data_IF_817246218322
#
_entry.id   IF_817246218322
#
_cell.length_a   1.000
_cell.length_b   1.000
_cell.length_c   1.000
_cell.angle_alpha   90.00
_cell.angle_beta   90.00
_cell.angle_gamma   90.00
#
_symmetry.space_group_name_H-M   'P 1'
#
loop_
_entity.id
_entity.type
_entity.pdbx_description
1 polymer ?
#
# COMPACT_ATOMS: atom_id res chain seq x y z
N UNK A 1 35.03 9.46 -16.02
CA UNK A 1 35.30 9.43 -14.40
C UNK A 1 33.70 10.09 -14.16
N UNK A 2 32.57 9.41 -14.30
CA UNK A 2 31.20 9.87 -14.14
C UNK A 2 31.03 9.09 -12.80
N UNK A 3 30.69 10.50 -11.13
CA UNK A 3 30.56 10.36 -10.61
C UNK A 3 29.10 9.64 -10.45
N UNK A 4 28.57 8.96 -10.39
CA UNK A 4 26.75 8.56 -10.15
C UNK A 4 26.22 9.16 -9.49
N UNK A 5 25.94 9.83 -9.59
CA UNK A 5 25.12 11.07 -8.30
C UNK A 5 24.06 10.34 -8.14
N UNK A 6 24.56 9.56 -6.61
CA UNK A 6 23.52 8.21 -5.83
C UNK A 6 22.53 9.25 -5.60
N UNK A 7 21.21 9.38 -6.57
CA UNK A 7 20.25 10.24 -5.59
C UNK A 7 19.53 9.87 -4.55
N UNK A 8 19.79 10.95 -3.51
CA UNK A 8 19.78 11.20 -2.15
C UNK A 8 18.49 10.48 -1.99
N UNK A 9 18.28 9.15 -1.15
CA UNK A 9 17.17 8.52 -0.64
C UNK A 9 16.22 10.16 0.28
N UNK A 10 14.63 9.93 -0.15
CA UNK A 10 13.96 10.77 0.60
C UNK A 10 13.39 9.95 1.79
N UNK A 11 13.82 10.67 2.97
CA UNK A 11 13.56 10.30 4.25
C UNK A 11 12.19 9.97 4.90
N UNK A 12 11.66 11.14 4.50
CA UNK A 12 10.41 10.79 4.84
C UNK A 12 9.37 9.82 3.81
N UNK A 13 9.99 9.49 2.46
CA UNK A 13 9.31 8.07 1.70
C UNK A 13 9.75 6.84 3.16
N UNK A 14 11.16 7.01 3.30
CA UNK A 14 11.44 5.55 3.82
C UNK A 14 11.15 5.66 5.58
N UNK A 15 10.52 6.69 6.02
CA UNK A 15 10.07 6.36 7.81
C UNK A 15 8.56 6.28 7.34
N UNK A 16 8.16 6.47 6.35
CA UNK A 16 6.51 5.79 5.89
C UNK A 16 6.66 4.45 5.57
N UNK A 17 7.56 4.06 4.29
CA UNK A 17 7.63 2.44 4.73
C UNK A 17 7.27 1.74 5.85
N UNK A 18 8.50 1.99 6.76
CA UNK A 18 8.98 1.60 7.80
C UNK A 18 7.23 1.54 8.86
N UNK A 19 6.97 2.59 9.07
CA UNK A 19 5.71 2.83 9.31
C UNK A 19 4.37 1.67 8.78
N UNK A 20 4.37 2.23 7.70
CA UNK A 20 3.41 0.92 6.84
C UNK A 20 3.60 -0.51 7.09
N UNK A 21 4.91 -1.05 7.63
CA UNK A 21 5.25 -2.49 7.96
C UNK A 21 4.73 -2.67 9.36
N UNK A 22 4.61 -1.57 10.30
CA UNK A 22 4.39 -1.97 11.79
C UNK A 22 2.72 -1.98 11.50
N UNK A 23 2.01 -1.15 10.89
CA UNK A 23 0.34 -1.37 10.44
C UNK A 23 0.12 -2.27 9.53
N UNK A 24 1.01 -3.15 8.52
CA UNK A 24 1.02 -4.36 8.31
C UNK A 24 0.55 -5.26 9.63
N UNK A 25 2.15 -5.23 10.26
CA UNK A 25 2.23 -6.68 11.45
C UNK A 25 0.99 -6.19 12.02
N UNK A 26 0.57 -5.31 12.62
CA UNK A 26 -0.26 -5.19 13.56
C UNK A 26 -1.71 -5.61 13.06
N UNK A 27 -2.09 -5.49 11.57
CA UNK A 27 -2.80 -5.47 11.02
C UNK A 27 -3.32 -7.10 10.77
N UNK A 28 -2.01 -7.71 10.56
CA UNK A 28 -2.06 -9.64 10.49
C UNK A 28 -2.28 -9.72 11.56
N UNK A 29 -1.77 -9.49 12.98
CA UNK A 29 -1.83 -10.00 14.50
C UNK A 29 -3.44 -9.99 14.56
N UNK A 30 -4.23 -8.74 14.55
CA UNK A 30 -5.64 -8.70 14.51
C UNK A 30 -6.75 -9.00 13.76
N UNK A 31 -6.04 -9.04 12.08
CA UNK A 31 -7.29 -10.52 11.43
C UNK A 31 -6.65 -11.34 11.70
N UNK A 32 -5.39 -12.10 11.32
CA UNK A 32 -5.27 -13.59 11.34
C UNK A 32 -5.39 -14.23 12.59
N UNK A 33 -4.44 -13.37 13.31
CA UNK A 33 -4.86 -13.59 15.00
C UNK A 33 -6.47 -14.12 15.38
N UNK A 34 -6.97 -14.01 14.52
CA UNK A 34 -8.54 -13.97 15.29
C UNK A 34 -8.68 -12.92 16.33
N UNK A 35 -7.99 -11.79 16.67
CA UNK A 35 -8.21 -11.04 18.27
C UNK A 35 -9.73 -10.29 17.74
N UNK A 36 -10.00 -9.59 16.48
CA UNK A 36 -11.29 -8.58 16.50
C UNK A 36 -12.23 -9.63 16.82
N UNK A 37 -12.14 -10.93 15.75
CA UNK A 37 -13.50 -11.99 16.03
C UNK A 37 -13.99 -12.54 17.04
N UNK A 38 -12.70 -12.18 18.14
CA UNK A 38 -13.05 -12.58 19.76
C UNK A 38 -13.79 -11.41 20.58
N UNK A 39 -13.93 -10.55 20.17
CA UNK A 39 -14.16 -8.97 20.80
C UNK A 39 -16.09 -8.69 20.59
N UNK A 40 -16.66 -8.66 22.19
CA UNK A 40 -17.51 -8.30 21.56
C UNK A 40 -17.88 -7.05 21.48
N UNK A 41 -18.84 -6.63 21.05
CA UNK A 41 -19.51 -5.38 20.53
C UNK A 41 -19.74 -4.36 21.53
N UNK A 42 -19.24 -3.36 21.64
CA UNK A 42 -19.40 -2.02 22.43
C UNK A 42 -18.16 -2.01 23.65
N UNK A 43 -17.52 -3.09 23.43
CA UNK A 43 -16.09 -3.33 24.22
C UNK A 43 -15.24 -2.22 24.01
N UNK A 44 -14.32 -2.06 25.27
CA UNK A 44 -13.46 -0.89 24.57
C UNK A 44 -12.03 -1.60 23.67
N UNK A 45 -11.95 -2.69 24.08
CA UNK A 45 -11.14 -3.47 22.90
C UNK A 45 -11.17 -3.62 21.31
N UNK A 46 -13.00 -3.60 21.50
CA UNK A 46 -13.76 -3.52 20.17
C UNK A 46 -13.19 -2.52 19.63
N UNK A 47 -13.77 -1.08 20.43
CA UNK A 47 -13.23 0.29 20.11
C UNK A 47 -11.74 -0.25 19.36
N UNK A 48 -10.45 -0.23 20.32
CA UNK A 48 -9.31 -0.30 20.15
C UNK A 48 -9.07 -0.94 19.09
N UNK A 49 -9.51 -2.29 18.40
CA UNK A 49 -9.11 -3.15 17.64
C UNK A 49 -9.46 -2.30 16.20
N UNK A 50 -11.03 -1.42 15.91
CA UNK A 50 -11.59 -1.01 14.84
C UNK A 50 -10.79 0.74 14.53
N UNK A 51 -10.23 1.15 15.74
CA UNK A 51 -9.57 2.25 15.66
C UNK A 51 -8.23 2.11 15.24
N UNK A 52 -7.35 1.43 15.79
CA UNK A 52 -6.88 0.81 15.06
C UNK A 52 -6.27 0.15 13.48
N UNK A 53 -7.16 -0.41 13.23
CA UNK A 53 -7.52 -0.79 12.27
C UNK A 53 -7.92 0.53 10.96
N UNK A 54 -8.68 1.21 11.62
CA UNK A 54 -8.88 2.25 10.52
C UNK A 54 -7.97 3.53 10.30
N UNK A 55 -6.98 3.65 11.44
CA UNK A 55 -5.62 3.95 11.20
C UNK A 55 -4.94 3.44 10.31
N UNK A 56 -4.84 2.55 10.17
CA UNK A 56 -3.95 1.46 9.93
C UNK A 56 -3.92 1.43 8.12
N UNK A 57 -5.79 1.29 7.55
CA UNK A 57 -6.10 0.89 6.35
C UNK A 57 -5.00 1.55 5.07
N UNK A 58 -4.38 2.24 5.61
CA UNK A 58 -3.62 2.69 4.21
C UNK A 58 -2.37 2.18 4.22
N UNK A 59 -1.77 1.47 4.56
CA UNK A 59 -0.48 0.71 4.61
C UNK A 59 -0.20 0.13 3.26
N UNK A 60 -0.80 -0.67 2.97
CA UNK A 60 -1.02 -1.50 1.41
C UNK A 60 -0.80 -0.31 0.65
N UNK A 61 -2.11 0.77 0.20
CA UNK A 61 -1.90 1.60 -0.47
C UNK A 61 -0.52 2.94 -1.07
N UNK A 62 -0.61 3.19 1.08
CA UNK A 62 1.21 3.76 0.73
C UNK A 62 2.32 3.11 0.02
N UNK A 63 2.30 1.80 0.45
CA UNK A 63 3.43 0.95 -0.49
C UNK A 63 3.38 1.42 -1.93
N UNK A 64 2.25 0.81 -2.58
CA UNK A 64 1.94 0.61 -3.63
C UNK A 64 2.77 2.04 -4.88
N UNK A 65 1.70 2.81 -3.80
CA UNK A 65 2.01 4.95 -4.19
C UNK A 65 3.62 5.29 -3.94
N UNK A 66 4.00 4.92 -2.92
CA UNK A 66 5.61 4.81 -3.17
C UNK A 66 6.09 4.05 -4.11
N UNK A 67 5.80 2.81 -4.49
CA UNK A 67 6.59 2.32 -6.07
C UNK A 67 6.12 3.37 -7.24
N UNK A 68 5.44 3.71 -7.13
CA UNK A 68 4.52 4.26 -8.49
C UNK A 68 4.93 5.46 -8.14
N UNK A 69 5.69 5.87 -7.27
CA UNK A 69 5.94 7.48 -7.35
C UNK A 69 7.69 7.47 -7.84
N UNK A 70 8.40 7.00 -7.32
CA UNK A 70 9.25 6.82 -7.76
C UNK A 70 9.53 5.95 -9.06
N UNK A 71 8.62 5.21 -9.46
CA UNK A 71 8.78 4.65 -10.65
C UNK A 71 8.37 5.23 -12.14
N UNK A 72 7.18 6.58 -11.75
CA UNK A 72 6.81 6.55 -13.27
C UNK A 72 7.22 7.09 -13.70
N UNK A 73 8.53 8.06 -13.89
CA UNK A 73 9.32 8.27 -14.79
C UNK A 73 10.56 7.92 -14.81
N UNK A 74 11.00 6.80 -14.38
CA UNK A 74 12.11 6.30 -14.71
C UNK A 74 11.89 5.03 -15.29
N UNK A 75 13.06 4.72 -16.01
CA UNK A 75 13.18 3.63 -17.39
C UNK A 75 13.34 2.02 -16.24
N UNK A 76 12.66 1.13 -17.17
CA UNK A 76 12.67 -0.23 -16.73
C UNK A 76 14.33 -0.98 -16.22
N UNK A 77 14.21 -1.33 -15.14
CA UNK A 77 15.73 -2.31 -15.08
C UNK A 77 14.75 -3.56 -14.41
N UNK A 78 15.03 -4.64 -15.46
CA UNK A 78 14.61 -6.15 -15.34
C UNK A 78 14.87 -6.44 -13.80
N UNK A 79 16.16 -5.95 -13.64
CA UNK A 79 16.93 -6.73 -12.19
C UNK A 79 16.17 -6.07 -11.07
N UNK A 80 15.01 -5.25 -10.95
CA UNK A 80 14.28 -4.83 -10.36
C UNK A 80 13.17 -6.09 -10.01
N UNK A 81 12.77 -6.66 -10.89
CA UNK A 81 12.06 -7.73 -10.63
C UNK A 81 11.92 -9.10 -10.96
N UNK A 82 13.40 -8.74 -11.41
CA UNK A 82 14.10 -10.57 -11.10
C UNK A 82 14.34 -10.51 -9.25
N UNK A 83 15.01 -9.72 -8.79
CA UNK A 83 15.94 -9.22 -7.65
C UNK A 83 14.42 -9.42 -6.63
N UNK A 84 13.20 -8.70 -6.40
CA UNK A 84 12.10 -8.89 -5.98
C UNK A 84 11.33 -10.57 -6.23
N UNK A 85 11.74 -11.23 -7.45
CA UNK A 85 11.16 -12.44 -7.45
C UNK A 85 12.62 -13.29 -6.96
N UNK A 86 13.44 -13.50 -6.72
CA UNK A 86 14.50 -14.51 -6.11
C UNK A 86 14.45 -14.00 -4.87
N UNK A 87 14.10 -12.95 -4.05
CA UNK A 87 13.55 -12.64 -2.66
C UNK A 87 11.76 -13.30 -2.57
N UNK A 88 11.78 -13.32 -2.94
CA UNK A 88 10.15 -13.91 -2.60
C UNK A 88 10.46 -15.36 -2.03
N UNK A 89 10.98 -15.67 -3.66
CA UNK A 89 11.05 -17.32 -3.70
C UNK A 89 12.41 -17.90 -2.66
N UNK A 90 13.54 -17.21 -2.11
CA UNK A 90 14.08 -17.61 -1.33
C UNK A 90 12.95 -17.60 -0.06
N UNK A 91 12.32 -16.60 0.56
CA UNK A 91 11.89 -16.73 1.67
C UNK A 91 10.52 -17.73 1.51
N UNK A 92 9.67 -18.22 0.10
CA UNK A 92 9.08 -19.01 0.04
C UNK A 92 9.41 -20.65 0.33
N UNK A 93 10.68 -20.69 -0.15
CA UNK A 93 11.20 -22.21 0.15
C UNK A 93 11.76 -22.10 1.50
N UNK A 94 12.40 -21.43 2.05
CA UNK A 94 12.93 -21.68 3.41
C UNK A 94 11.85 -22.03 4.39
N UNK A 95 10.52 -20.83 4.40
CA UNK A 95 9.35 -21.60 4.86
C UNK A 95 9.12 -22.92 4.44
N UNK A 96 8.92 -22.67 3.47
CA UNK A 96 8.11 -24.42 3.10
C UNK A 96 9.38 -25.42 3.44
N UNK A 97 10.39 -25.01 3.65
CA UNK A 97 11.05 -26.15 4.36
C UNK A 97 11.39 -26.71 5.57
N UNK A 98 11.14 -25.30 6.79
CA UNK A 98 10.75 -25.26 7.82
C UNK A 98 9.31 -26.21 8.02
N UNK A 99 8.58 -25.96 6.86
CA UNK A 99 7.37 -26.22 7.65
C UNK A 99 7.14 -27.88 7.15
N UNK A 100 7.85 -27.87 6.15
CA UNK A 100 8.04 -29.54 6.01
C UNK A 100 9.00 -30.77 7.07
N UNK A 101 8.99 -29.90 7.78
CA UNK A 101 10.02 -30.73 8.97
C UNK A 101 8.89 -31.46 10.55
N UNK A 102 7.71 -30.11 10.40
CA UNK A 102 6.28 -30.86 10.80
C UNK A 102 5.29 -31.20 10.42
N UNK A 103 5.24 -30.84 8.94
CA UNK A 103 3.64 -31.62 8.67
C UNK A 103 3.99 -32.59 7.06
N UNK A 104 2.59 -33.22 6.61
CA UNK A 104 2.88 -33.87 5.41
C UNK A 104 3.10 -32.73 4.12
N UNK A 105 3.52 -33.06 3.25
CA UNK A 105 4.06 -32.49 1.80
C UNK A 105 3.47 -32.69 1.03
N UNK A 106 2.35 -32.08 0.53
CA UNK A 106 1.73 -32.22 -1.00
C UNK A 106 2.66 -31.89 -2.12
N UNK A 107 2.76 -32.41 -3.36
CA UNK A 107 3.28 -32.10 -4.71
C UNK A 107 3.50 -30.76 -5.13
N UNK A 108 1.85 -30.11 -4.70
CA UNK A 108 1.48 -29.26 -4.94
C UNK A 108 1.88 -27.77 -4.15
N UNK A 109 2.16 -28.32 -3.10
CA UNK A 109 2.76 -27.35 -1.86
C UNK A 109 4.52 -26.87 -2.64
N UNK A 110 5.29 -27.70 -3.06
CA UNK A 110 6.90 -27.82 -3.70
C UNK A 110 6.56 -26.90 -5.12
N UNK A 111 5.53 -26.94 -5.56
CA UNK A 111 4.88 -26.09 -6.92
C UNK A 111 4.53 -24.49 -6.38
N UNK A 112 3.88 -24.59 -5.26
CA UNK A 112 3.77 -23.28 -4.60
C UNK A 112 5.12 -22.38 -4.02
N UNK A 113 5.80 -22.99 -3.35
CA UNK A 113 7.35 -23.27 -2.78
C UNK A 113 7.64 -22.44 -3.54
N UNK A 114 8.42 -23.20 -5.03
CA UNK A 114 9.32 -22.45 -6.21
C UNK A 114 8.51 -21.60 -7.29
N UNK A 115 7.53 -21.53 -7.05
CA UNK A 115 6.46 -20.53 -7.90
C UNK A 115 5.79 -19.45 -7.45
N UNK A 116 6.17 -18.89 -6.21
CA UNK A 116 5.41 -17.98 -5.07
C UNK A 116 4.00 -16.85 -5.48
N UNK A 117 4.84 -16.43 -6.76
CA UNK A 117 4.50 -15.58 -7.51
C UNK A 117 3.31 -15.86 -8.30
N UNK A 118 3.53 -16.68 -9.37
CA UNK A 118 2.92 -17.47 -10.15
C UNK A 118 1.62 -17.85 -9.50
N UNK A 119 1.84 -18.94 -8.49
CA UNK A 119 0.96 -19.61 -7.83
C UNK A 119 0.18 -18.54 -6.66
N UNK A 120 0.55 -17.20 -6.84
CA UNK A 120 0.08 -16.13 -5.76
C UNK A 120 -0.34 -16.56 -4.62
N UNK A 121 0.99 -17.13 -3.88
CA UNK A 121 1.07 -17.53 -2.55
C UNK A 121 1.06 -16.38 -1.46
N UNK A 122 1.85 -15.19 -2.27
CA UNK A 122 2.02 -14.15 -1.37
C UNK A 122 1.07 -12.79 -2.61
N UNK A 123 0.16 -12.79 -2.18
CA UNK A 123 -0.92 -12.09 -3.21
C UNK A 123 -0.08 -10.71 -3.50
N UNK A 124 0.23 -10.03 -2.52
CA UNK A 124 0.85 -8.35 -2.76
C UNK A 124 2.04 -8.48 -3.59
N UNK A 125 2.75 -9.46 -3.67
CA UNK A 125 4.29 -9.54 -4.20
C UNK A 125 3.95 -9.80 -5.60
N UNK A 126 2.67 -11.15 -6.10
CA UNK A 126 2.08 -11.40 -7.47
C UNK A 126 1.72 -10.08 -7.87
N UNK A 127 0.90 -9.25 -7.44
CA UNK A 127 0.42 -8.10 -7.81
C UNK A 127 1.17 -7.02 -8.08
N UNK A 128 2.06 -7.20 -7.03
CA UNK A 128 3.15 -6.09 -7.13
C UNK A 128 4.13 -6.62 -8.06
N UNK A 129 4.64 -7.46 -8.64
CA UNK A 129 5.57 -7.95 -9.66
C UNK A 129 4.62 -7.52 -10.58
N UNK A 130 3.07 -7.49 -10.79
CA UNK A 130 2.40 -7.42 -12.36
C UNK A 130 2.49 -5.64 -12.50
N UNK A 131 2.55 -5.29 -11.55
CA UNK A 131 2.88 -3.62 -11.61
C UNK A 131 3.98 -3.26 -11.90
N UNK A 132 4.84 -3.43 -11.56
CA UNK A 132 6.46 -3.64 -11.97
C UNK A 132 6.29 -3.64 -13.43
N UNK A 133 6.35 -4.63 -13.97
CA UNK A 133 6.05 -5.14 -14.95
C UNK A 133 5.84 -3.81 -16.18
N UNK A 134 4.19 -3.43 -15.86
CA UNK A 134 3.43 -2.49 -16.49
C UNK A 134 3.94 -0.94 -16.17
N UNK A 135 4.91 -0.73 -14.97
CA UNK A 135 5.02 0.87 -14.68
C UNK A 135 5.77 1.01 -16.14
N UNK A 136 6.94 0.69 -17.22
CA UNK A 136 7.41 1.50 -18.24
C UNK A 136 6.10 1.78 -19.02
N UNK A 137 5.21 1.07 -19.63
CA UNK A 137 3.96 1.38 -20.16
C UNK A 137 3.33 2.86 -19.42
N UNK A 138 2.69 2.31 -18.56
CA UNK A 138 2.56 3.44 -17.40
C UNK A 138 2.86 4.89 -17.14
N UNK A 139 4.29 4.80 -17.37
CA UNK A 139 5.03 5.97 -17.98
C UNK A 139 5.19 6.65 -18.58
N UNK A 140 4.77 6.15 -19.73
CA UNK A 140 5.19 6.68 -21.03
C UNK A 140 3.60 7.06 -21.63
N UNK A 141 2.22 7.04 -21.03
CA UNK A 141 1.10 7.10 -20.96
C UNK A 141 1.09 8.81 -20.12
N UNK A 142 1.74 8.63 -18.67
CA UNK A 142 1.61 9.50 -17.84
C UNK A 142 2.27 10.71 -17.96
N UNK A 143 3.70 10.66 -19.06
CA UNK A 143 4.61 11.94 -19.11
C UNK A 143 3.78 12.62 -20.57
N UNK A 144 3.27 11.70 -21.67
CA UNK A 144 2.66 11.97 -22.60
C UNK A 144 1.34 12.93 -22.62
N UNK A 145 0.24 12.27 -22.10
CA UNK A 145 -1.25 12.88 -21.52
C UNK A 145 -0.99 14.39 -20.79
N UNK A 146 -2.05 15.37 -20.89
CA UNK A 146 -1.86 16.53 -19.95
C UNK A 146 -2.40 16.57 -19.01
N UNK A 147 -2.20 17.57 -18.43
CA UNK A 147 -2.62 17.32 -16.98
C UNK A 147 -4.45 17.44 -16.56
N UNK A 148 -4.54 18.06 -17.47
CA UNK A 148 -6.68 17.81 -17.68
C UNK A 148 -6.84 16.09 -18.09
N UNK A 149 -6.10 15.75 -19.19
CA UNK A 149 -6.47 14.16 -19.21
C UNK A 149 -6.43 13.44 -17.90
N UNK A 150 -5.11 13.84 -17.22
CA UNK A 150 -4.45 12.94 -16.64
C UNK A 150 -5.29 12.85 -14.84
N UNK A 151 -6.55 13.79 -14.81
CA UNK A 151 -7.63 14.08 -13.99
C UNK A 151 -8.03 13.07 -14.21
N UNK A 152 -9.48 13.36 -15.29
CA UNK A 152 -9.98 12.50 -16.02
C UNK A 152 -9.64 11.31 -15.92
N UNK A 153 -8.51 10.38 -15.58
CA UNK A 153 -8.08 9.22 -15.82
C UNK A 153 -8.07 9.05 -14.50
N UNK A 154 -7.43 9.51 -13.34
CA UNK A 154 -8.07 9.51 -12.19
C UNK A 154 -9.00 9.50 -12.11
N UNK A 155 -10.27 10.18 -12.14
CA UNK A 155 -11.28 10.56 -11.60
C UNK A 155 -12.05 9.14 -12.13
N UNK A 156 -11.67 8.96 -13.42
CA UNK A 156 -12.62 7.44 -14.07
C UNK A 156 -12.30 6.22 -13.10
N UNK A 157 -11.08 6.33 -13.23
CA UNK A 157 -10.45 5.07 -12.24
C UNK A 157 -11.00 4.84 -10.61
N UNK A 158 -11.28 6.03 -9.64
CA UNK A 158 -11.56 6.34 -8.88
C UNK A 158 -13.45 5.75 -8.94
N UNK A 159 -13.78 6.34 -10.01
CA UNK A 159 -15.30 5.84 -10.17
C UNK A 159 -15.23 4.33 -10.45
N UNK A 160 -14.93 4.02 -11.10
CA UNK A 160 -14.93 2.41 -11.75
C UNK A 160 -14.34 1.17 -10.53
N UNK A 161 -13.50 1.86 -10.03
CA UNK A 161 -12.64 0.67 -9.11
C UNK A 161 -13.00 0.69 -7.12
N UNK A 162 -13.64 2.03 -7.13
CA UNK A 162 -13.59 2.15 -5.67
C UNK A 162 -15.59 2.81 -5.55
N UNK A 163 -15.55 3.99 -6.19
CA UNK A 163 -17.13 4.23 -6.52
C UNK A 163 -18.19 3.45 -6.48
N UNK A 164 -17.75 2.48 -7.71
CA UNK A 164 -19.06 2.04 -8.39
C UNK A 164 -18.88 0.34 -7.43
N UNK A 165 -17.68 -0.39 -7.05
CA UNK A 165 -17.55 -1.44 -5.98
C UNK A 165 -18.55 -0.85 -4.65
N UNK A 166 -17.88 0.18 -4.24
CA UNK A 166 -18.55 0.95 -2.83
C UNK A 166 -20.48 0.86 -3.04
N UNK A 167 -20.78 1.14 -3.95
CA UNK A 167 -21.99 1.66 -4.31
C UNK A 167 -23.04 0.41 -4.15
N UNK A 168 -22.37 -0.34 -5.49
CA UNK A 168 -23.23 -1.68 -5.63
C UNK A 168 -22.57 -2.80 -5.18
N UNK A 169 -21.99 -2.74 -4.07
CA UNK A 169 -20.97 -3.82 -3.80
C UNK A 169 -20.87 -5.16 -4.62
N UNK A 170 -21.00 -4.84 -6.18
CA UNK A 170 -20.05 -5.71 -6.94
C UNK A 170 -18.90 -5.70 -7.40
N UNK A 171 -18.01 -6.55 -7.77
CA UNK A 171 -16.86 -6.85 -8.06
C UNK A 171 -16.44 -6.76 -9.60
N UNK A 172 -17.23 -5.93 -10.32
CA UNK A 172 -17.68 -5.70 -11.97
C UNK A 172 -16.01 -5.50 -12.58
N UNK A 173 -15.20 -4.94 -12.09
CA UNK A 173 -14.24 -4.70 -12.31
C UNK A 173 -12.60 -5.22 -12.36
N UNK A 174 -13.08 -6.64 -11.41
CA UNK A 174 -12.30 -7.36 -10.87
C UNK A 174 -11.20 -6.64 -9.70
N UNK A 175 -12.02 -5.64 -9.06
CA UNK A 175 -11.26 -5.19 -7.97
C UNK A 175 -11.04 -5.80 -6.39
N UNK A 176 -11.27 -7.20 -6.34
CA UNK A 176 -10.90 -8.42 -5.46
C UNK A 176 -10.65 -7.11 -3.97
N UNK A 177 -11.60 -6.14 -3.52
CA UNK A 177 -11.36 -5.09 -2.53
C UNK A 177 -10.28 -4.19 -2.56
N UNK A 178 -9.55 -4.02 -2.86
CA UNK A 178 -8.20 -3.47 -3.94
C UNK A 178 -6.53 -4.04 -3.74
N UNK A 179 -7.67 -5.01 -3.72
CA UNK A 179 -5.85 -6.61 -3.85
C UNK A 179 -5.53 -7.24 -5.24
N UNK A 180 -5.66 -6.16 -6.01
CA UNK A 180 -5.73 -6.55 -7.58
C UNK A 180 -5.09 -5.50 -8.34
N UNK A 181 -4.12 -6.04 -9.64
CA UNK A 181 -3.84 -5.31 -10.36
C UNK A 181 -4.51 -3.74 -10.72
N UNK A 182 -5.69 -3.83 -11.30
CA UNK A 182 -6.27 -2.30 -11.57
C UNK A 182 -6.21 -1.32 -10.56
N UNK A 183 -6.50 -2.13 -9.04
CA UNK A 183 -6.35 -0.89 -7.56
C UNK A 183 -4.50 -0.89 -7.68
N UNK A 184 -3.70 -1.46 -7.57
CA UNK A 184 -2.20 -1.13 -7.85
C UNK A 184 -1.96 -0.05 -9.26
N UNK A 185 -2.59 -0.39 -10.22
CA UNK A 185 -2.28 0.64 -11.51
C UNK A 185 -2.80 2.10 -10.98
N UNK A 186 -3.86 1.83 -11.00
CA UNK A 186 -4.84 3.25 -10.07
C UNK A 186 -3.93 3.77 -8.81
N UNK A 187 -3.36 3.36 -7.78
CA UNK A 187 -2.62 4.24 -7.02
C UNK A 187 -1.33 4.55 -7.22
N UNK A 188 -0.57 4.02 -8.34
CA UNK A 188 0.51 4.02 -9.14
C UNK A 188 0.59 5.19 -9.73
N UNK A 189 -0.68 5.68 -10.54
CA UNK A 189 -0.93 6.90 -11.52
C UNK A 189 -1.33 7.91 -10.44
N UNK A 190 -2.09 7.59 -9.16
CA UNK A 190 -2.14 8.88 -8.66
C UNK A 190 -1.00 9.20 -7.89
N UNK A 191 -0.14 8.09 -7.83
CA UNK A 191 1.10 8.85 -6.90
C UNK A 191 1.65 9.67 -8.25
N UNK A 192 2.08 9.18 -9.32
CA UNK A 192 2.45 9.75 -10.15
C UNK A 192 2.24 10.94 -10.74
N UNK A 193 0.76 11.24 -10.51
CA UNK A 193 -0.26 12.77 -10.48
C UNK A 193 0.66 13.59 -9.69
N UNK A 194 0.67 13.06 -8.13
CA UNK A 194 1.33 13.63 -7.18
C UNK A 194 2.82 14.84 -7.60
N UNK A 195 3.43 13.55 -8.06
CA UNK A 195 4.58 13.21 -8.27
C UNK A 195 4.88 14.64 -10.00
N UNK A 196 4.19 14.33 -10.63
CA UNK A 196 4.27 15.15 -12.14
C UNK A 196 3.66 16.63 -11.97
N UNK A 197 2.28 17.08 -11.02
CA UNK A 197 1.07 17.67 -11.30
C UNK A 197 1.20 18.55 -9.64
N UNK A 198 1.83 18.04 -8.72
CA UNK A 198 1.38 18.83 -7.50
C UNK A 198 2.59 19.23 -7.12
N UNK A 199 2.72 20.78 -7.12
CA UNK A 199 3.55 21.66 -6.16
C UNK A 199 3.70 21.32 -4.96
N UNK A 200 5.00 21.19 -4.57
CA UNK A 200 5.86 21.02 -3.27
C UNK A 200 5.31 22.48 -1.97
N UNK A 201 4.71 21.94 -1.20
CA UNK A 201 4.09 23.13 -0.33
C UNK A 201 3.35 22.61 0.91
N UNK A 202 4.68 23.48 2.30
CA UNK A 202 4.11 22.92 3.60
C UNK A 202 2.81 23.35 3.95
N UNK A 203 2.02 23.87 3.21
CA UNK A 203 0.32 24.18 3.61
C UNK A 203 -0.38 22.51 3.76
N UNK A 204 0.18 21.38 2.39
CA UNK A 204 -0.18 20.46 2.95
C UNK A 204 -0.13 19.52 3.69
N UNK A 205 1.71 19.41 4.64
CA UNK A 205 1.80 19.07 5.79
C UNK A 205 0.28 18.58 6.39
N UNK A 206 0.33 20.11 7.02
CA UNK A 206 -1.32 20.07 7.85
C UNK A 206 -2.21 19.80 7.70
N UNK A 207 -2.93 19.81 6.06
CA UNK A 207 -4.30 19.58 5.74
C UNK A 207 -4.14 18.30 5.69
N UNK A 208 -2.70 17.48 5.07
CA UNK A 208 -2.95 15.88 4.80
C UNK A 208 -2.77 15.21 6.19
N UNK A 209 -2.70 15.14 7.21
CA UNK A 209 -2.57 15.45 8.31
C UNK A 209 -3.67 15.16 9.13
N UNK A 210 -4.59 16.73 8.91
CA UNK A 210 -5.82 16.68 9.25
C UNK A 210 -6.66 15.79 8.42
N UNK A 211 -6.87 15.52 7.11
CA UNK A 211 -7.42 14.47 6.04
C UNK A 211 -7.31 13.62 7.06
N UNK A 212 -6.31 13.01 6.83
CA UNK A 212 -6.00 11.29 7.13
C UNK A 212 -6.62 11.02 8.63
N UNK A 213 -6.73 11.99 9.49
CA UNK A 213 -7.10 11.61 10.80
C UNK A 213 -8.89 11.65 10.45
N UNK A 214 -9.14 12.68 9.64
CA UNK A 214 -10.65 12.52 9.15
C UNK A 214 -11.52 11.43 8.97
N UNK A 215 -10.69 11.30 7.64
CA UNK A 215 -10.72 9.95 6.78
C UNK A 215 -10.52 8.77 7.92
N UNK A 216 -9.76 8.37 8.51
CA UNK A 216 -9.35 7.38 9.55
C UNK A 216 -10.77 7.28 10.50
N UNK A 217 -11.31 8.55 10.87
CA UNK A 217 -12.17 8.31 12.07
C UNK A 217 -13.89 8.29 10.78
N UNK A 218 -13.96 8.65 10.01
CA UNK A 218 -14.79 8.04 9.28
C UNK A 218 -14.75 6.90 8.84
N UNK A 219 -13.49 5.94 8.81
CA UNK A 219 -13.93 4.82 8.55
C UNK A 219 -13.92 4.09 9.80
N UNK A 220 -13.88 4.34 10.99
CA UNK A 220 -13.82 3.71 11.91
C UNK A 220 -15.79 4.02 12.53
N UNK A 221 -16.01 5.43 12.23
CA UNK A 221 -17.48 5.66 12.61
C UNK A 221 -18.44 4.65 10.93
N UNK A 222 -17.97 4.52 9.89
CA UNK A 222 -18.67 3.50 9.16
C UNK A 222 -18.73 2.25 9.31
N UNK A 223 -17.44 1.75 10.23
CA UNK A 223 -17.86 0.36 10.95
C UNK A 223 -18.80 0.42 11.87
N UNK A 224 -19.11 1.20 12.85
CA UNK A 224 -20.08 1.18 13.94
C UNK A 224 -21.43 1.37 13.26
N UNK A 225 -21.41 2.36 12.16
CA UNK A 225 -22.98 2.40 11.63
C UNK A 225 -23.67 1.37 11.01
N UNK A 226 -22.23 0.45 10.40
CA UNK A 226 -22.72 -1.08 9.70
C UNK A 226 -23.00 -1.99 10.47
N UNK A 227 -22.70 -1.96 11.69
CA UNK A 227 -22.93 -2.78 12.90
C UNK A 227 -24.90 -2.14 13.57
N UNK A 228 -24.77 -0.65 13.83
CA UNK A 228 -25.92 -0.46 13.99
C UNK A 228 -27.10 -1.00 12.90
N UNK A 229 -26.78 -0.61 11.85
CA UNK A 229 -27.85 -1.21 10.83
C UNK A 229 -27.88 -2.66 10.43
N UNK A 230 -26.86 -3.09 10.84
CA UNK A 230 -27.35 -4.53 10.74
C UNK A 230 -26.90 -5.39 9.87
N UNK A 231 -25.83 -4.57 8.80
CA UNK A 231 -25.32 -5.21 7.96
C UNK A 231 -24.19 -6.14 8.22
N UNK A 232 -24.25 -7.36 7.53
CA UNK A 232 -23.06 -8.26 7.27
C UNK A 232 -21.86 -7.79 7.43
N UNK A 233 -21.36 -7.14 6.08
CA UNK A 233 -19.93 -7.20 6.45
C UNK A 233 -19.69 -5.82 6.98
N UNK A 234 -19.79 -5.50 8.17
CA UNK A 234 -19.07 -4.40 9.16
C UNK A 234 -17.37 -3.58 8.84
N UNK A 235 -16.79 -4.53 8.11
CA UNK A 235 -15.63 -4.54 7.97
C UNK A 235 -15.71 -4.00 6.43
N UNK A 236 -16.56 -3.79 5.76
CA UNK A 236 -16.52 -3.36 4.39
C UNK A 236 -15.58 -2.13 3.53
N UNK A 237 -16.01 -1.00 4.89
CA UNK A 237 -15.08 0.29 4.46
C UNK A 237 -13.54 0.05 4.89
N UNK A 238 -13.20 -0.93 5.22
CA UNK A 238 -11.79 -1.20 5.35
C UNK A 238 -10.96 -1.79 4.42
N UNK A 239 -11.59 -2.14 3.36
CA UNK A 239 -11.21 -2.86 2.17
C UNK A 239 -10.28 -1.35 1.39
N UNK A 240 -9.33 -1.96 0.78
CA UNK A 240 -8.15 -0.78 -0.04
C UNK A 240 -8.83 0.15 -1.02
N UNK A 241 -9.58 -0.39 -1.72
CA UNK A 241 -10.56 0.53 -2.76
C UNK A 241 -11.55 1.16 -2.19
N UNK A 242 -11.49 1.00 -0.52
CA UNK A 242 -12.85 1.98 -0.14
C UNK A 242 -12.11 3.87 -0.53
N UNK A 243 -13.63 4.46 -0.93
CA UNK A 243 -13.38 5.70 -1.44
C UNK A 243 -12.10 6.88 0.44
N UNK A 244 -13.17 6.34 1.38
CA UNK A 244 -12.41 6.35 2.60
C UNK A 244 -11.23 6.31 3.11
N UNK A 245 -10.53 5.09 2.92
CA UNK A 245 -9.50 4.37 2.69
C UNK A 245 -8.40 4.98 1.68
N UNK A 246 -8.99 5.59 0.66
CA UNK A 246 -8.05 5.69 -0.26
C UNK A 246 -7.93 7.54 -0.18
N UNK A 247 -8.77 8.63 0.58
CA UNK A 247 -8.93 9.82 0.72
C UNK A 247 -8.00 9.88 2.17
N UNK A 248 -8.05 8.91 2.76
CA UNK A 248 -6.90 8.57 4.04
C UNK A 248 -5.72 8.46 3.26
N UNK A 249 -5.44 7.45 2.62
CA UNK A 249 -4.26 7.18 1.79
C UNK A 249 -3.39 8.32 1.02
N UNK A 250 -4.55 9.12 0.42
CA UNK A 250 -3.58 10.27 -0.57
C UNK A 250 -3.23 11.83 0.62
N UNK A 251 -4.27 11.48 1.59
CA UNK A 251 -4.28 12.50 2.47
C UNK A 251 -2.60 12.30 3.48
N UNK A 252 -2.64 10.96 4.00
CA UNK A 252 -1.29 10.97 4.50
C UNK A 252 -0.04 10.90 3.39
N UNK A 253 -0.26 10.55 2.57
CA UNK A 253 1.04 10.43 1.45
C UNK A 253 1.25 12.00 0.85
N UNK A 254 0.68 12.91 0.57
CA UNK A 254 1.32 14.15 0.35
C UNK A 254 1.27 14.84 1.64
N UNK A 255 1.16 14.47 2.98
CA UNK A 255 1.48 15.05 3.92
C UNK A 255 2.97 15.16 4.24
N UNK A 256 3.42 13.63 4.09
CA UNK A 256 4.52 12.83 4.26
C UNK A 256 5.18 13.21 3.09
N UNK A 257 4.99 13.59 1.85
CA UNK A 257 5.54 14.09 0.85
C UNK A 257 6.17 15.78 0.91
N UNK A 258 5.30 16.33 1.54
CA UNK A 258 5.73 18.11 2.02
C UNK A 258 6.19 18.01 3.14
N UNK A 259 6.61 16.83 3.86
CA UNK A 259 7.02 16.86 5.38
C UNK A 259 8.31 17.91 5.24
N UNK A 260 9.33 18.75 5.70
CA UNK A 260 10.27 19.52 5.95
C UNK A 260 11.52 18.59 6.61
N UNK A 261 11.96 17.91 6.13
CA UNK A 261 13.20 17.22 7.31
C UNK A 261 14.34 17.61 6.89
N UNK A 262 14.27 17.97 7.55
CA UNK A 262 15.94 19.08 8.35
C UNK A 262 16.86 18.30 8.18
N UNK A 263 17.69 18.00 7.09
CA UNK A 263 19.03 17.26 7.17
C UNK A 263 19.91 17.37 8.20
N UNK A 264 20.37 18.52 8.81
CA UNK A 264 20.86 18.64 9.82
C UNK A 264 20.58 17.75 11.40
N UNK A 265 19.84 16.90 11.78
CA UNK A 265 19.21 16.40 12.81
C UNK A 265 19.06 15.12 11.94
N UNK A 266 19.48 14.33 11.09
CA UNK A 266 19.25 12.95 10.44
C UNK A 266 20.60 12.62 9.85
N UNK A 267 21.95 13.87 9.79
CA UNK A 267 22.85 13.84 9.25
C UNK A 267 23.69 12.58 10.46
N UNK A 268 23.37 12.24 11.31
CA UNK A 268 24.05 11.15 11.82
C UNK A 268 24.22 10.04 11.02
N UNK A 269 25.52 9.61 10.17
CA UNK A 269 25.40 8.34 10.04
C UNK A 269 24.94 6.85 10.27
N UNK A 270 24.69 6.91 11.54
CA UNK A 270 24.02 5.93 12.51
C UNK A 270 22.83 6.35 12.09
N UNK A 271 22.39 7.18 12.21
CA UNK A 271 20.17 6.87 11.99
C UNK A 271 20.23 6.68 10.23
N UNK A 272 21.16 7.15 9.26
CA UNK A 272 21.02 6.53 7.95
C UNK A 272 21.44 5.37 7.80
N UNK A 273 22.34 4.81 8.52
CA UNK A 273 22.47 3.14 8.39
C UNK A 273 21.38 2.12 9.22
N UNK A 274 20.82 3.04 10.38
CA UNK A 274 19.43 2.23 11.03
C UNK A 274 18.09 2.18 9.99
N UNK A 275 18.15 3.43 9.20
CA UNK A 275 16.75 3.52 8.53
C UNK A 275 17.03 2.65 7.48
N UNK A 276 18.02 2.81 6.71
CA UNK A 276 18.44 1.60 5.64
C UNK A 276 18.27 0.22 6.07
N UNK A 277 18.73 -0.09 6.77
CA UNK A 277 18.75 -1.48 7.55
C UNK A 277 17.23 -2.04 8.16
N UNK A 278 16.20 -1.19 8.27
CA UNK A 278 15.07 -1.62 8.71
C UNK A 278 13.88 -0.92 7.04
N UNK A 279 14.65 -0.51 6.22
CA UNK A 279 13.97 -0.14 4.95
C UNK A 279 14.19 -0.80 3.43
N UNK A 280 15.75 -1.69 3.56
CA UNK A 280 16.01 -2.63 2.72
C UNK A 280 15.92 -4.02 2.82
N UNK A 281 14.78 -4.76 2.39
CA UNK A 281 14.52 -5.97 2.19
C UNK A 281 15.56 -6.61 1.98
#
# INVERSE_FOLDING_TARGET
MEQEIRKKRQVNFELLRILCMYMIVIGHCLFHGRVTAKLGYGTVNYFLSYLIQSFSVVHVNCFVMIGGYFAIDRAFKAERAVKLWKQVAFYSVGIFLLCAIFGSIAPVDVVKAVLPISSKTYWFASVYMGLMLLMPFLGMVAVRITRKQYQYLILLLALFLSVNHMIFRTDTYGTFNGRDLPGFIFLALLAGYIKLHMREDRKYVRKGLAGYVIFSLAVLASVYLSVKMGLEDTGYFLNYNSPLALLATFSIFVAVRNMPWKESRLDSEGFRRSVRSLSDP
#
